data_IF_286647554492
#
_entry.id   IF_286647554492
#
_cell.length_a   1.000
_cell.length_b   1.000
_cell.length_c   1.000
_cell.angle_alpha   90.00
_cell.angle_beta   90.00
_cell.angle_gamma   90.00
#
_symmetry.space_group_name_H-M   'P 1'
#
loop_
_entity.id
_entity.type
_entity.pdbx_description
1 polymer ?
#
# COMPACT_ATOMS: atom_id res chain seq x y z
N UNK A 1 11.28 -2.23 -28.12
CA UNK A 1 11.51 -2.87 -26.49
C UNK A 1 12.29 -2.15 -25.72
N UNK A 2 11.28 -1.34 -24.86
CA UNK A 2 11.61 -0.73 -23.61
C UNK A 2 12.08 -1.39 -22.65
N UNK A 3 13.43 -1.61 -22.04
CA UNK A 3 13.87 -2.29 -20.92
C UNK A 3 13.31 -1.42 -19.64
N UNK A 4 12.17 -1.96 -19.34
CA UNK A 4 12.03 -1.42 -17.51
C UNK A 4 12.87 -1.93 -16.66
N UNK A 5 13.23 -0.43 -16.80
CA UNK A 5 14.85 -0.31 -15.65
C UNK A 5 14.37 -0.36 -14.14
N UNK A 6 12.97 -1.13 -13.96
CA UNK A 6 12.54 -1.41 -12.43
C UNK A 6 13.14 -2.47 -12.03
N UNK A 7 13.89 -2.31 -11.13
CA UNK A 7 14.44 -3.61 -10.49
C UNK A 7 13.66 -3.55 -8.78
N UNK A 8 13.66 -4.60 -8.37
CA UNK A 8 12.43 -4.74 -6.98
C UNK A 8 13.80 -4.66 -5.93
N UNK A 9 13.60 -3.97 -4.83
CA UNK A 9 14.68 -3.90 -3.74
C UNK A 9 14.07 -4.41 -2.73
N UNK A 10 15.03 -5.65 -1.76
CA UNK A 10 14.51 -5.65 -0.68
C UNK A 10 14.92 -4.34 0.14
N UNK A 11 14.33 -3.98 1.27
CA UNK A 11 15.17 -2.68 2.34
C UNK A 11 14.47 -3.75 3.40
N UNK A 12 15.41 -3.45 4.51
CA UNK A 12 15.25 -4.27 5.57
C UNK A 12 15.94 -2.91 6.62
N UNK A 13 14.90 -2.81 7.37
CA UNK A 13 15.04 -1.35 8.32
C UNK A 13 15.97 -1.50 9.72
N UNK A 14 16.88 -1.00 9.76
CA UNK A 14 17.78 -0.73 10.76
C UNK A 14 17.44 0.30 11.96
N UNK A 15 17.08 -0.42 13.02
CA UNK A 15 16.75 0.50 13.79
C UNK A 15 18.07 0.40 14.78
N UNK A 16 18.73 1.88 14.63
CA UNK A 16 19.49 2.72 15.52
C UNK A 16 18.70 2.67 16.84
N UNK A 17 19.29 1.50 18.33
CA UNK A 17 18.89 1.89 19.30
C UNK A 17 20.17 2.79 19.72
N UNK A 18 20.32 3.98 19.69
CA UNK A 18 21.08 5.00 19.89
C UNK A 18 20.94 5.62 20.59
N UNK A 19 21.00 5.76 21.43
CA UNK A 19 20.28 6.90 22.87
C UNK A 19 20.53 8.57 22.44
N UNK A 20 19.43 8.91 21.53
CA UNK A 20 18.96 10.29 21.08
C UNK A 20 19.14 10.87 22.28
N UNK A 21 19.92 11.59 23.06
CA UNK A 21 19.65 12.68 23.94
C UNK A 21 18.76 14.15 23.61
N UNK A 22 18.01 13.60 22.65
CA UNK A 22 16.77 14.66 22.00
C UNK A 22 15.26 13.92 22.06
N UNK A 23 14.40 14.79 22.39
CA UNK A 23 13.26 13.98 22.22
C UNK A 23 12.44 13.72 20.84
N UNK A 24 13.05 13.60 19.69
CA UNK A 24 12.69 13.69 18.71
C UNK A 24 12.95 12.76 17.12
N UNK A 25 12.00 12.11 17.00
CA UNK A 25 12.47 11.21 15.75
C UNK A 25 13.50 9.71 15.97
N UNK A 26 11.98 8.78 15.93
CA UNK A 26 12.82 7.22 15.26
C UNK A 26 12.98 7.50 14.34
N UNK A 27 14.40 7.27 13.92
CA UNK A 27 14.96 7.42 12.29
C UNK A 27 14.69 6.16 12.09
N UNK A 28 14.15 5.43 10.70
CA UNK A 28 13.94 4.37 10.30
C UNK A 28 15.20 4.61 9.48
N UNK A 29 16.76 4.01 9.18
CA UNK A 29 17.57 3.61 8.42
C UNK A 29 17.11 2.57 7.35
N UNK A 30 17.16 2.13 6.68
CA UNK A 30 17.30 0.47 5.43
C UNK A 30 18.18 0.80 4.76
N UNK A 31 18.53 -0.88 4.77
CA UNK A 31 19.85 -1.59 3.97
C UNK A 31 18.76 -1.95 2.88
N UNK A 32 18.92 -1.36 1.46
CA UNK A 32 18.59 -2.16 0.27
C UNK A 32 19.32 -3.15 -0.29
N UNK A 33 18.53 -4.35 -0.65
CA UNK A 33 19.18 -4.91 -1.19
C UNK A 33 18.45 -5.21 -2.71
N UNK A 34 19.06 -4.92 -4.28
CA UNK A 34 18.97 -5.05 -4.94
C UNK A 34 18.46 -6.62 -5.34
N UNK A 35 17.54 -7.23 -6.02
CA UNK A 35 16.94 -8.66 -6.60
C UNK A 35 17.38 -8.47 -8.36
N UNK A 36 17.56 -9.34 -8.70
CA UNK A 36 17.75 -9.82 -9.90
C UNK A 36 16.77 -10.93 -10.27
N UNK A 37 15.46 -10.29 -10.19
CA UNK A 37 14.58 -11.37 -10.91
C UNK A 37 13.64 -11.32 -12.01
N UNK A 38 13.60 -11.86 -13.12
CA UNK A 38 13.19 -11.76 -14.26
C UNK A 38 11.44 -11.68 -13.90
N UNK A 39 10.77 -10.60 -14.94
CA UNK A 39 8.92 -10.35 -14.44
C UNK A 39 8.54 -11.32 -15.38
N UNK A 40 7.67 -12.46 -14.91
CA UNK A 40 7.27 -13.06 -15.73
C UNK A 40 6.25 -12.60 -17.31
N UNK A 41 6.02 -13.02 -18.30
CA UNK A 41 5.84 -12.74 -19.06
C UNK A 41 4.01 -12.43 -19.33
N UNK A 42 2.99 -11.61 -19.97
CA UNK A 42 1.57 -11.37 -19.85
C UNK A 42 0.84 -12.80 -20.03
N UNK A 43 -0.34 -13.39 -19.51
CA UNK A 43 -0.33 -14.17 -19.22
C UNK A 43 -0.53 -15.33 -18.44
N UNK A 44 0.96 -15.63 -17.94
CA UNK A 44 1.21 -16.51 -17.14
C UNK A 44 1.10 -15.86 -15.76
N UNK A 45 0.83 -17.11 -14.88
CA UNK A 45 0.50 -16.88 -13.55
C UNK A 45 1.58 -16.14 -12.65
N UNK A 46 1.20 -15.73 -11.39
CA UNK A 46 2.12 -15.29 -10.58
C UNK A 46 3.60 -16.06 -10.77
N UNK A 47 4.91 -15.51 -10.26
CA UNK A 47 6.05 -16.57 -9.77
C UNK A 47 6.31 -16.36 -8.65
N UNK A 48 6.37 -17.63 -7.72
CA UNK A 48 6.91 -16.64 -6.22
C UNK A 48 8.63 -16.76 -6.82
N UNK A 49 8.96 -16.41 -5.40
CA UNK A 49 10.48 -16.11 -5.45
C UNK A 49 10.84 -16.46 -3.77
N UNK A 50 12.27 -16.57 -3.55
CA UNK A 50 12.25 -16.28 -1.95
C UNK A 50 13.56 -15.73 -2.14
N UNK A 51 13.74 -14.83 -1.54
CA UNK A 51 15.55 -14.55 -0.97
C UNK A 51 15.69 -14.34 0.37
N UNK A 52 16.68 -14.68 0.96
CA UNK A 52 17.57 -14.26 1.92
C UNK A 52 18.14 -12.69 2.55
N UNK A 53 17.44 -12.47 3.26
CA UNK A 53 17.74 -10.74 3.72
C UNK A 53 19.25 -11.16 4.31
N UNK A 54 20.58 -10.14 3.39
CA UNK A 54 21.49 -9.86 3.86
C UNK A 54 21.76 -9.52 5.45
N UNK A 55 21.21 -9.20 5.45
CA UNK A 55 21.10 -8.29 6.96
C UNK A 55 21.10 -9.69 8.44
N UNK A 56 19.60 -10.24 8.02
CA UNK A 56 19.23 -10.55 9.18
C UNK A 56 18.96 -12.12 8.76
N UNK A 57 19.71 -12.79 7.79
CA UNK A 57 19.55 -14.39 7.05
C UNK A 57 18.00 -14.91 6.94
N UNK A 58 16.86 -13.72 7.52
CA UNK A 58 15.82 -14.05 6.93
C UNK A 58 15.12 -14.66 5.83
N UNK A 59 14.18 -15.75 5.75
CA UNK A 59 13.91 -16.37 4.48
C UNK A 59 12.85 -15.52 3.96
N UNK A 60 12.79 -14.52 3.05
CA UNK A 60 11.35 -13.52 2.68
C UNK A 60 11.07 -14.16 1.37
N UNK A 61 9.92 -14.50 1.31
CA UNK A 61 9.27 -15.11 0.26
C UNK A 61 7.88 -13.83 -0.66
N UNK A 62 8.01 -14.01 -1.90
CA UNK A 62 7.73 -12.96 -2.56
C UNK A 62 6.73 -13.21 -3.98
N UNK A 63 5.74 -12.71 -4.46
CA UNK A 63 5.35 -13.19 -5.84
C UNK A 63 5.83 -12.02 -6.56
N UNK A 64 5.88 -11.97 -8.02
CA UNK A 64 6.00 -11.39 -9.03
C UNK A 64 4.99 -11.56 -10.34
N UNK A 65 4.08 -10.58 -10.23
CA UNK A 65 3.06 -10.49 -11.42
C UNK A 65 3.68 -10.01 -12.34
N UNK A 66 2.25 -10.79 -13.43
CA UNK A 66 2.58 -9.71 -14.80
C UNK A 66 2.23 -8.69 -14.93
N UNK A 67 2.63 -7.71 -15.91
CA UNK A 67 1.76 -6.26 -16.70
C UNK A 67 0.27 -6.50 -16.48
N UNK A 68 0.17 -7.32 -17.69
CA UNK A 68 -1.53 -7.37 -17.39
C UNK A 68 -2.15 -7.83 -15.98
N UNK A 69 -1.63 -8.59 -15.12
CA UNK A 69 -2.10 -8.94 -13.92
C UNK A 69 -2.40 -7.83 -13.49
N UNK A 70 -1.10 -7.03 -12.77
CA UNK A 70 -0.55 -5.87 -12.29
C UNK A 70 -1.73 -4.62 -12.58
N UNK A 71 -2.26 -4.57 -14.01
CA UNK A 71 -3.63 -3.76 -14.93
C UNK A 71 -5.08 -3.89 -14.53
N UNK A 72 -5.02 -5.41 -14.31
CA UNK A 72 -6.25 -6.31 -14.16
C UNK A 72 -6.41 -5.67 -12.63
N UNK A 73 -5.64 -6.02 -11.95
CA UNK A 73 -5.65 -5.58 -9.93
C UNK A 73 -5.65 -4.08 -9.77
N UNK A 74 -5.43 -3.36 -9.98
CA UNK A 74 -5.07 -2.23 -10.23
C UNK A 74 -6.79 -1.57 -10.77
N UNK A 75 -6.70 -2.05 -12.30
CA UNK A 75 -8.09 -1.84 -12.24
C UNK A 75 -9.48 -2.30 -11.35
N UNK A 76 -9.80 -3.08 -11.05
CA UNK A 76 -10.11 -3.60 -9.50
C UNK A 76 -10.65 -2.73 -8.79
N UNK A 77 -9.06 -2.63 -7.88
CA UNK A 77 -8.86 -1.90 -6.62
C UNK A 77 -9.53 -0.24 -6.95
N UNK A 78 -9.03 0.29 -8.53
CA UNK A 78 -10.19 1.11 -8.90
C UNK A 78 -11.63 1.36 -8.72
N UNK A 79 -12.15 0.37 -9.45
CA UNK A 79 -13.39 -0.02 -8.97
C UNK A 79 -14.11 -0.27 -7.73
N UNK A 80 -13.40 -1.04 -6.69
CA UNK A 80 -13.66 -1.00 -5.52
C UNK A 80 -13.91 0.32 -4.80
N UNK A 81 -12.37 1.33 -5.12
CA UNK A 81 -12.73 2.92 -4.75
C UNK A 81 -13.61 3.78 -4.75
N UNK A 82 -13.78 3.48 -6.42
CA UNK A 82 -15.32 4.24 -6.93
C UNK A 82 -16.34 3.37 -6.11
N UNK A 83 -16.68 2.43 -6.67
CA UNK A 83 -18.03 1.79 -5.68
C UNK A 83 -18.42 2.20 -4.38
N UNK A 84 -17.14 2.39 -3.46
CA UNK A 84 -17.16 2.65 -1.94
C UNK A 84 -17.33 3.89 -1.66
N UNK A 85 -16.74 4.90 -2.29
CA UNK A 85 -17.45 6.24 -2.63
C UNK A 85 -18.92 6.65 -3.24
N UNK A 86 -19.30 6.06 -3.92
CA UNK A 86 -20.94 5.89 -4.47
C UNK A 86 -21.47 5.72 -2.87
N UNK A 87 -21.32 4.71 -2.13
CA UNK A 87 -21.70 4.27 -1.02
C UNK A 87 -21.45 5.38 0.10
N UNK A 88 -20.46 5.31 -0.12
CA UNK A 88 -20.52 7.01 1.33
C UNK A 88 -21.00 8.26 0.94
N UNK A 89 -21.34 8.47 -0.63
CA UNK A 89 -22.34 9.94 -1.00
C UNK A 89 -23.49 8.97 -0.74
N UNK A 90 -23.90 7.93 -1.16
CA UNK A 90 -25.35 7.28 -0.74
C UNK A 90 -25.73 7.99 1.08
N UNK A 91 -24.83 7.16 1.85
CA UNK A 91 -24.97 7.66 2.66
C UNK A 91 -24.93 9.14 3.46
N UNK A 92 -24.19 9.75 2.94
CA UNK A 92 -24.80 10.91 3.31
C UNK A 92 -25.97 11.99 2.72
N UNK A 93 -26.62 11.74 1.58
CA UNK A 93 -27.73 12.12 1.10
C UNK A 93 -29.07 11.29 1.53
N UNK A 94 -28.84 10.23 2.35
CA UNK A 94 -29.54 9.49 3.29
C UNK A 94 -29.79 10.15 4.63
N UNK A 95 -28.21 10.35 5.10
CA UNK A 95 -28.44 11.63 6.22
C UNK A 95 -28.82 12.53 6.54
N UNK A 96 -28.79 13.67 5.06
CA UNK A 96 -29.22 14.62 4.88
C UNK A 96 -30.78 14.90 4.56
N UNK A 97 -31.52 13.33 3.70
CA UNK A 97 -32.71 13.76 3.99
C UNK A 97 -33.41 13.29 4.75
N UNK A 98 -32.90 12.61 6.26
CA UNK A 98 -33.50 12.33 7.10
C UNK A 98 -33.60 13.07 7.87
N UNK A 99 -32.54 13.99 8.33
CA UNK A 99 -31.90 15.31 8.81
C UNK A 99 -33.27 16.50 8.36
N UNK A 100 -33.42 16.47 6.69
CA UNK A 100 -34.78 17.51 6.24
C UNK A 100 -35.94 16.60 6.95
N UNK A 101 -36.45 15.56 6.99
CA UNK A 101 -37.72 15.17 7.51
C UNK A 101 -37.81 15.04 8.87
N UNK A 102 -37.06 14.96 9.69
CA UNK A 102 -37.60 15.10 11.83
C UNK A 102 -38.07 15.88 12.06
N UNK A 103 -38.94 17.09 11.29
CA UNK A 103 -39.78 17.91 12.11
C UNK A 103 -40.64 17.42 13.38
N UNK A 104 -40.71 16.16 13.01
CA UNK A 104 -41.61 15.56 14.52
C UNK A 104 -40.91 13.92 15.57
N UNK A 105 -39.59 13.66 14.89
CA UNK A 105 -39.75 12.19 15.44
C UNK A 105 -38.33 12.42 16.48
N UNK A 106 -38.70 12.08 17.43
CA UNK A 106 -38.02 12.02 18.75
C UNK A 106 -37.94 10.31 19.13
N UNK A 107 -37.67 9.70 18.35
CA UNK A 107 -37.64 8.42 18.44
C UNK A 107 -36.68 7.79 17.59
N UNK A 108 -35.62 7.95 17.11
CA UNK A 108 -34.96 7.36 16.58
C UNK A 108 -33.05 8.61 16.49
N UNK A 109 -32.83 7.73 17.23
CA UNK A 109 -31.25 8.14 17.98
C UNK A 109 -30.38 6.58 17.11
N UNK A 110 -31.00 5.77 16.52
CA UNK A 110 -30.24 4.26 15.81
C UNK A 110 -29.92 4.61 14.71
N UNK A 111 -30.26 5.30 13.64
CA UNK A 111 -30.35 5.21 12.34
C UNK A 111 -29.09 6.40 11.89
N UNK A 112 -29.07 7.05 13.08
CA UNK A 112 -28.57 8.48 12.33
C UNK A 112 -27.23 7.61 12.90
N UNK A 113 -26.42 6.79 14.19
CA UNK A 113 -25.19 6.76 14.49
C UNK A 113 -24.85 5.33 12.94
N UNK A 114 -25.88 4.72 12.59
CA UNK A 114 -25.38 3.88 11.58
C UNK A 114 -25.28 4.15 10.07
N UNK A 115 -25.57 5.31 9.89
CA UNK A 115 -25.50 6.34 8.61
C UNK A 115 -24.12 6.89 8.56
N UNK A 116 -23.41 7.33 9.71
CA UNK A 116 -22.44 8.29 9.98
C UNK A 116 -21.27 6.81 9.92
N UNK A 117 -21.71 5.66 11.02
CA UNK A 117 -20.94 4.48 10.66
C UNK A 117 -20.26 4.06 9.14
N UNK A 118 -21.72 3.82 8.51
CA UNK A 118 -21.22 3.69 7.27
C UNK A 118 -20.41 4.80 6.06
N UNK A 119 -20.88 5.85 6.34
CA UNK A 119 -19.83 6.98 5.83
C UNK A 119 -18.32 6.58 5.93
N UNK A 120 -17.93 6.72 7.75
CA UNK A 120 -16.79 6.19 8.29
C UNK A 120 -15.86 5.05 7.20
N UNK A 121 -16.78 4.29 7.37
CA UNK A 121 -16.57 2.77 6.63
C UNK A 121 -16.24 2.77 4.70
N UNK A 122 -17.07 3.78 4.68
CA UNK A 122 -16.89 3.80 2.80
C UNK A 122 -15.54 4.86 2.47
N UNK A 123 -15.68 5.63 3.18
CA UNK A 123 -14.57 6.87 3.27
C UNK A 123 -13.32 6.11 3.40
N UNK A 124 -13.37 4.95 4.76
CA UNK A 124 -11.65 4.46 5.10
C UNK A 124 -11.86 3.22 3.92
N UNK A 125 -12.80 2.71 3.58
CA UNK A 125 -12.66 1.44 2.53
C UNK A 125 -11.66 2.43 1.52
N UNK A 126 -12.45 3.00 0.76
CA UNK A 126 -11.79 4.15 -0.06
C UNK A 126 -10.55 4.82 -0.32
N UNK A 127 -10.09 5.02 0.93
CA UNK A 127 -8.96 5.15 1.07
C UNK A 127 -7.87 4.33 0.87
N UNK A 128 -8.23 3.44 1.59
CA UNK A 128 -7.55 1.86 1.52
C UNK A 128 -7.23 1.38 0.27
N UNK A 129 -8.25 1.26 -0.51
CA UNK A 129 -8.27 0.63 -1.76
C UNK A 129 -7.60 1.89 -2.75
N UNK A 130 -7.72 3.09 -2.72
CA UNK A 130 -7.21 3.72 -3.26
C UNK A 130 -5.66 3.84 -3.09
N UNK A 131 -5.26 3.50 -2.03
CA UNK A 131 -3.78 3.73 -1.14
C UNK A 131 -3.50 1.86 -2.58
N UNK A 132 -3.90 0.85 -2.35
CA UNK A 132 -3.55 -0.25 -3.01
C UNK A 132 -3.23 -0.12 -4.91
N UNK A 133 -4.59 0.72 -4.83
CA UNK A 133 -4.18 0.96 -6.58
C UNK A 133 -3.18 1.65 -7.01
N UNK A 134 -2.85 2.75 -6.06
CA UNK A 134 -2.11 3.68 -6.80
C UNK A 134 -0.37 3.19 -6.12
N UNK A 135 -0.86 2.38 -4.97
CA UNK A 135 1.23 1.34 -4.86
C UNK A 135 2.02 0.23 -5.25
N UNK A 136 0.47 -0.59 -5.76
CA UNK A 136 1.00 -1.61 -6.41
C UNK A 136 1.79 -1.83 -7.97
N UNK A 137 2.97 -2.28 -7.08
CA UNK A 137 4.45 -2.31 -8.17
C UNK A 137 4.30 -3.55 -8.97
N UNK A 138 3.69 -4.36 -8.76
CA UNK A 138 3.45 -5.85 -9.53
C UNK A 138 4.45 -6.87 -8.09
N UNK A 139 4.96 -6.50 -7.05
CA UNK A 139 5.87 -7.49 -6.32
C UNK A 139 4.76 -7.33 -5.03
N UNK A 140 4.36 -8.77 -4.37
CA UNK A 140 3.27 -8.57 -3.44
C UNK A 140 4.17 -9.85 -2.46
N UNK A 141 4.20 -9.32 -0.83
CA UNK A 141 5.45 -10.33 -0.05
C UNK A 141 4.91 -10.14 1.50
N UNK A 142 5.41 -10.83 2.06
CA UNK A 142 5.21 -10.35 3.52
C UNK A 142 6.27 -8.97 3.68
N UNK A 143 5.34 -7.42 4.56
CA UNK A 143 5.53 -6.32 4.39
C UNK A 143 5.57 -5.26 3.48
N UNK A 144 5.14 -6.13 1.93
CA UNK A 144 4.60 -5.01 1.13
C UNK A 144 3.60 -4.21 1.88
N UNK A 145 3.97 -2.67 1.31
CA UNK A 145 2.85 -1.68 1.89
C UNK A 145 2.96 -1.25 3.30
N UNK A 146 3.28 -1.93 4.03
CA UNK A 146 3.76 -2.02 5.43
C UNK A 146 4.71 -0.70 6.01
N UNK A 147 4.41 0.04 6.43
CA UNK A 147 5.23 1.30 6.46
C UNK A 147 5.95 1.12 7.76
N UNK A 148 5.92 0.08 9.17
CA UNK A 148 6.74 -0.31 10.13
C UNK A 148 7.04 -1.59 9.79
N UNK A 149 6.75 -2.48 8.96
CA UNK A 149 6.96 -3.61 8.11
C UNK A 149 9.08 -3.62 8.74
N UNK A 150 9.88 -4.69 9.20
CA UNK A 150 10.90 -4.97 9.26
C UNK A 150 11.76 -5.49 7.91
N UNK A 151 10.90 -6.03 7.00
CA UNK A 151 11.13 -5.92 5.66
C UNK A 151 10.43 -5.16 4.27
N UNK A 152 10.65 -4.45 3.40
CA UNK A 152 9.61 -3.86 2.99
C UNK A 152 10.20 -4.35 1.35
N UNK A 153 9.40 -4.37 0.33
CA UNK A 153 9.62 -4.82 -0.82
C UNK A 153 9.19 -3.88 -1.69
N UNK A 154 10.09 -2.88 -2.49
CA UNK A 154 9.67 -1.91 -3.35
C UNK A 154 10.40 -2.29 -4.63
N UNK A 155 10.19 -1.79 -5.42
CA UNK A 155 10.66 -1.38 -7.32
C UNK A 155 10.78 -0.02 -7.38
N UNK A 156 12.20 0.09 -7.75
CA UNK A 156 13.03 1.45 -8.16
C UNK A 156 13.51 1.13 -9.30
N UNK A 157 13.74 2.65 -9.99
CA UNK A 157 14.14 2.61 -11.18
C UNK A 157 15.89 2.49 -11.04
N UNK A 158 16.62 2.08 -11.72
CA UNK A 158 18.23 2.43 -11.77
C UNK A 158 18.43 3.63 -11.03
N UNK A 159 18.05 4.44 -11.61
CA UNK A 159 18.61 6.41 -11.59
C UNK A 159 17.73 6.49 -10.24
N UNK A 160 17.18 5.88 -9.15
CA UNK A 160 16.32 6.57 -8.18
C UNK A 160 17.32 5.32 -6.82
N UNK A 161 17.70 4.11 -7.36
CA UNK A 161 18.98 3.46 -6.42
C UNK A 161 20.16 4.26 -6.35
N UNK A 162 20.64 4.40 -7.90
CA UNK A 162 21.88 5.36 -7.98
C UNK A 162 21.58 6.40 -7.39
N UNK A 163 20.53 7.29 -7.03
CA UNK A 163 20.69 8.83 -6.24
C UNK A 163 20.11 8.54 -4.73
N UNK A 164 19.64 7.36 -4.07
CA UNK A 164 19.92 6.83 -3.29
C UNK A 164 20.94 6.45 -2.50
N UNK A 165 21.66 5.60 -3.40
CA UNK A 165 22.78 5.29 -2.60
C UNK A 165 23.81 6.88 -2.54
N UNK A 166 24.02 7.29 -3.29
CA UNK A 166 24.96 8.48 -3.30
C UNK A 166 24.85 9.28 -2.27
N UNK A 167 23.58 9.50 -1.75
CA UNK A 167 23.10 10.18 -0.74
C UNK A 167 23.44 9.54 0.75
N UNK A 168 24.36 8.31 0.16
CA UNK A 168 24.60 7.48 1.85
C UNK A 168 26.21 7.69 1.80
N UNK A 169 26.69 8.11 1.02
CA UNK A 169 28.26 8.37 0.86
C UNK A 169 28.65 9.98 1.12
N UNK A 170 27.95 10.68 1.52
CA UNK A 170 28.13 12.14 1.87
C UNK A 170 27.72 12.68 3.37
#
# INVERSE_FOLDING_TARGET
>A
MTTDSRVPVLLHRIGHSGTAVTPHFERWDFKAQRLKVKRPPDGRPAIEFSVVCTSCRERIGFRIFSEQAIRQRKALWRWCTVLSLIGAVAAVVLLVLYMANTAEADRLIIPTYGLAGALIAGLGAAAMFGSKASREAGVVGRGTSATLAKHQLEVWTVEEIDARLRKRTR
#
